data_IF_080768318498
#
_entry.id   IF_080768318498
#
_cell.length_a   1.000
_cell.length_b   1.000
_cell.length_c   1.000
_cell.angle_alpha   90.00
_cell.angle_beta   90.00
_cell.angle_gamma   90.00
#
_symmetry.space_group_name_H-M   'P 1'
#
loop_
_entity.id
_entity.type
_entity.pdbx_description
1 polymer ?
#
# COMPACT_ATOMS: atom_id res chain seq x y z
N UNK A 1 2.52 4.67 16.06
CA UNK A 1 2.78 3.10 16.46
C UNK A 1 3.22 2.32 16.73
N UNK A 2 3.33 1.11 18.03
CA UNK A 2 4.12 0.33 18.25
C UNK A 2 4.09 -0.57 17.37
N UNK A 3 5.24 -0.70 16.69
CA UNK A 3 5.91 -1.89 15.56
C UNK A 3 4.59 -3.41 15.30
N UNK A 4 4.53 -3.72 16.98
CA UNK A 4 3.75 -4.81 17.28
C UNK A 4 2.45 -4.77 16.38
N UNK A 5 1.46 -3.62 16.64
CA UNK A 5 0.19 -3.44 16.23
C UNK A 5 0.82 -3.34 14.66
N UNK A 6 1.34 -2.44 14.11
CA UNK A 6 1.85 -2.21 12.75
C UNK A 6 1.44 -3.52 11.93
N UNK A 7 2.41 -4.80 12.49
CA UNK A 7 2.65 -5.93 11.87
C UNK A 7 1.48 -6.82 11.63
N UNK A 8 0.56 -6.69 12.96
CA UNK A 8 -0.64 -7.29 13.15
C UNK A 8 -1.31 -6.78 12.15
N UNK A 9 -1.90 -5.73 11.89
CA UNK A 9 -2.37 -4.63 11.06
C UNK A 9 -2.02 -4.90 9.71
N UNK A 10 -0.69 -4.93 9.11
CA UNK A 10 -0.12 -4.85 7.88
C UNK A 10 -0.55 -6.82 7.86
N UNK A 11 -0.54 -7.83 8.54
CA UNK A 11 -1.33 -9.16 8.34
C UNK A 11 -2.62 -9.13 7.70
N UNK A 12 -3.58 -8.39 8.76
CA UNK A 12 -4.84 -8.43 8.77
C UNK A 12 -5.00 -7.59 7.14
N UNK A 13 -4.39 -6.79 6.83
CA UNK A 13 -5.01 -5.97 5.55
C UNK A 13 -4.06 -6.90 4.11
N UNK A 14 -3.55 -8.02 4.78
CA UNK A 14 -2.73 -8.35 3.70
C UNK A 14 -3.66 -10.11 3.39
N UNK A 15 -4.17 -10.48 4.62
CA UNK A 15 -5.11 -11.43 4.57
C UNK A 15 -6.57 -11.25 3.77
N UNK A 16 -6.81 -10.26 4.21
CA UNK A 16 -8.42 -9.64 3.06
C UNK A 16 -7.79 -9.49 1.84
N UNK A 17 -6.28 -8.73 1.18
CA UNK A 17 -5.97 -8.38 -0.19
C UNK A 17 -6.23 -10.15 -0.83
N UNK A 18 -5.58 -11.27 -0.09
CA UNK A 18 -5.43 -12.39 -0.31
C UNK A 18 -7.13 -12.84 -0.56
N UNK A 19 -8.18 -12.79 0.18
CA UNK A 19 -9.48 -13.10 0.44
C UNK A 19 -9.92 -12.39 -0.74
N UNK A 20 -9.33 -11.10 -1.14
CA UNK A 20 -10.10 -10.14 -2.08
C UNK A 20 -9.43 -10.92 -3.68
N UNK A 21 -8.23 -11.39 -3.85
CA UNK A 21 -7.71 -11.91 -4.74
C UNK A 21 -8.44 -13.27 -5.09
N UNK A 22 -8.70 -14.34 -4.58
CA UNK A 22 -8.94 -15.61 -4.28
C UNK A 22 -10.54 -14.83 -5.30
N UNK A 23 -11.55 -14.33 -4.55
CA UNK A 23 -12.80 -13.52 -4.79
C UNK A 23 -12.49 -13.37 -6.28
N UNK A 24 -11.70 -12.13 -6.83
CA UNK A 24 -11.71 -11.48 -7.96
C UNK A 24 -11.74 -12.35 -8.84
N UNK A 25 -10.30 -13.35 -8.92
CA UNK A 25 -9.91 -14.50 -9.63
C UNK A 25 -10.40 -15.45 -10.00
N UNK A 26 -11.54 -16.09 -8.53
CA UNK A 26 -12.34 -17.24 -9.26
C UNK A 26 -13.65 -16.53 -9.65
N UNK A 27 -14.60 -15.11 -9.65
CA UNK A 27 -15.64 -14.80 -9.90
C UNK A 27 -15.48 -14.51 -11.23
N UNK A 28 -14.38 -14.05 -11.69
CA UNK A 28 -14.16 -13.29 -12.79
C UNK A 28 -13.34 -14.03 -14.25
N UNK A 29 -12.94 -15.32 -13.61
CA UNK A 29 -12.32 -16.12 -14.47
C UNK A 29 -11.00 -15.50 -14.82
N UNK A 30 -10.10 -14.87 -13.93
CA UNK A 30 -9.09 -13.89 -14.37
C UNK A 30 -7.55 -14.22 -14.26
N UNK A 31 -7.79 -16.07 -13.84
CA UNK A 31 -6.61 -16.64 -13.73
C UNK A 31 -5.13 -16.46 -14.03
N UNK A 32 -5.39 -15.88 -15.51
CA UNK A 32 -4.63 -15.63 -16.45
C UNK A 32 -3.32 -14.15 -15.23
N UNK A 33 -4.25 -13.71 -14.98
CA UNK A 33 -3.77 -12.30 -14.52
C UNK A 33 -3.38 -12.52 -12.75
N UNK A 34 -3.53 -13.86 -12.14
CA UNK A 34 -3.31 -14.34 -10.55
C UNK A 34 -1.76 -13.80 -10.20
N UNK A 35 -1.13 -14.45 -10.98
CA UNK A 35 0.56 -14.04 -10.66
C UNK A 35 0.91 -12.69 -10.55
N UNK A 36 0.79 -11.73 -11.81
CA UNK A 36 0.71 -9.99 -11.31
C UNK A 36 -0.41 -9.89 -10.03
N UNK A 37 -1.27 -10.34 -9.80
CA UNK A 37 -1.97 -9.88 -8.89
C UNK A 37 -1.50 -10.47 -7.71
N UNK A 38 -1.01 -11.29 -7.16
CA UNK A 38 -0.14 -12.00 -6.04
C UNK A 38 0.81 -10.70 -5.90
N UNK A 39 1.96 -10.37 -7.15
CA UNK A 39 2.66 -9.64 -6.92
C UNK A 39 2.38 -8.68 -6.44
N UNK A 40 1.52 -7.82 -7.31
CA UNK A 40 1.19 -6.49 -6.47
C UNK A 40 0.98 -6.54 -4.76
N UNK A 41 0.27 -7.92 -4.32
CA UNK A 41 0.00 -7.75 -2.88
C UNK A 41 1.61 -7.32 -2.39
N UNK A 42 2.05 -8.52 -2.46
CA UNK A 42 4.00 -8.60 -2.15
C UNK A 42 4.48 -6.73 -2.35
N UNK A 43 4.52 -6.26 -3.40
CA UNK A 43 4.48 -5.20 -3.56
C UNK A 43 4.33 -4.28 -2.82
N UNK A 44 2.71 -3.61 -2.53
CA UNK A 44 1.85 -2.86 -1.51
C UNK A 44 2.44 -3.36 -0.29
N UNK A 45 3.13 -4.57 0.58
CA UNK A 45 3.51 -4.93 1.74
C UNK A 45 4.67 -4.35 1.96
N UNK A 46 5.88 -4.37 1.08
CA UNK A 46 6.80 -4.09 1.30
C UNK A 46 6.77 -2.87 0.99
N UNK A 47 6.26 -1.49 0.16
CA UNK A 47 5.65 -0.27 0.19
C UNK A 47 5.06 -0.05 1.96
N UNK A 48 4.36 -0.53 2.19
CA UNK A 48 3.91 -0.47 3.47
C UNK A 48 5.28 -0.59 4.96
N UNK A 49 5.99 -1.21 4.60
CA UNK A 49 7.23 -1.65 5.37
C UNK A 49 8.07 -0.54 5.35
N UNK A 50 8.14 0.17 3.89
CA UNK A 50 8.85 1.50 3.74
C UNK A 50 8.50 3.03 4.31
N UNK A 51 7.15 2.89 4.47
CA UNK A 51 6.68 3.80 4.61
C UNK A 51 5.96 3.95 6.47
N UNK A 52 6.12 2.92 7.18
CA UNK A 52 6.72 2.93 8.82
C UNK A 52 7.67 3.27 8.65
N UNK A 53 8.84 2.89 8.16
CA UNK A 53 9.87 3.39 8.53
C UNK A 53 10.06 4.52 8.23
N UNK A 54 9.66 5.60 7.41
CA UNK A 54 9.53 6.84 6.89
C UNK A 54 8.89 7.57 8.29
N UNK A 55 7.56 7.30 8.02
CA UNK A 55 6.66 7.48 9.06
C UNK A 55 7.38 7.55 10.78
N UNK A 56 8.11 6.56 11.19
CA UNK A 56 8.41 6.54 12.32
C UNK A 56 9.56 7.43 12.49
N UNK A 57 10.48 7.90 11.53
CA UNK A 57 11.52 8.49 11.75
C UNK A 57 10.84 10.01 11.56
N UNK A 58 10.24 10.15 11.07
CA UNK A 58 9.21 11.70 10.68
C UNK A 58 8.62 12.10 12.04
N UNK A 59 7.77 11.24 13.04
CA UNK A 59 7.43 11.29 14.27
C UNK A 59 8.36 11.78 15.37
N UNK A 60 9.45 11.12 14.99
CA UNK A 60 10.52 11.41 16.05
C UNK A 60 11.26 12.89 16.05
N UNK A 61 11.01 13.13 14.75
CA UNK A 61 11.68 14.75 14.41
C UNK A 61 11.30 15.82 14.98
N UNK A 62 11.80 16.44 15.46
CA UNK A 62 12.01 18.05 15.78
C UNK A 62 10.82 19.14 14.94
N UNK A 63 11.43 18.68 13.68
CA UNK A 63 10.84 19.58 12.40
C UNK A 63 9.22 19.12 12.29
N UNK A 64 8.15 20.23 12.33
CA UNK A 64 6.72 19.71 12.13
C UNK A 64 6.29 19.60 10.95
N UNK A 65 6.90 20.19 10.01
CA UNK A 65 7.14 20.02 8.44
C UNK A 65 7.34 18.66 8.18
N UNK A 66 8.68 17.88 8.44
CA UNK A 66 8.93 16.55 8.20
C UNK A 66 8.11 15.80 7.59
N UNK A 67 6.88 15.85 8.91
CA UNK A 67 5.72 14.77 9.19
C UNK A 67 5.31 14.84 7.80
N UNK A 68 4.57 16.46 7.33
CA UNK A 68 3.78 16.70 6.39
C UNK A 68 4.39 15.81 4.97
N UNK A 69 5.67 16.73 4.91
CA UNK A 69 6.04 16.07 4.20
C UNK A 69 6.79 15.04 3.63
N UNK A 70 6.27 13.65 4.54
CA UNK A 70 6.49 12.26 4.72
C UNK A 70 5.32 11.82 3.86
N UNK A 71 4.24 12.28 4.14
CA UNK A 71 2.96 12.01 4.00
C UNK A 71 2.37 12.23 2.01
N UNK A 72 3.03 13.46 2.08
CA UNK A 72 3.28 13.58 0.27
C UNK A 72 4.31 13.06 0.04
N UNK A 73 5.21 13.08 0.07
CA UNK A 73 6.14 12.36 -0.70
C UNK A 73 5.72 10.39 -0.49
N UNK A 74 4.78 9.93 0.68
CA UNK A 74 4.52 8.73 0.55
C UNK A 74 3.14 8.50 -0.47
N UNK A 75 2.56 9.40 -0.60
CA UNK A 75 1.63 9.32 -1.80
C UNK A 75 2.21 9.46 -3.49
N UNK A 76 2.99 10.71 -3.24
CA UNK A 76 3.46 10.64 -4.65
C UNK A 76 4.23 9.45 -5.05
N UNK A 77 5.12 8.60 -3.78
CA UNK A 77 6.16 7.37 -4.30
C UNK A 77 5.40 6.44 -4.90
N UNK A 78 3.99 6.05 -3.94
CA UNK A 78 3.66 5.34 -4.43
C UNK A 78 2.54 5.10 -5.49
N UNK A 79 2.07 6.49 -5.89
CA UNK A 79 1.41 6.56 -7.37
C UNK A 79 2.58 6.12 -8.38
N UNK A 80 4.02 6.81 -8.36
CA UNK A 80 4.64 6.77 -9.14
C UNK A 80 5.13 5.51 -9.39
N UNK A 81 5.15 4.56 -8.24
CA UNK A 81 5.92 3.34 -7.96
C UNK A 81 4.52 1.97 -8.60
N UNK A 82 3.53 2.18 -8.39
CA UNK A 82 1.92 1.63 -9.35
C UNK A 82 2.04 1.85 -10.34
N UNK A 83 2.03 3.00 -11.25
CA UNK A 83 2.58 3.24 -12.65
C UNK A 83 3.51 2.58 -13.15
N UNK A 84 4.95 2.39 -12.67
CA UNK A 84 5.87 1.54 -13.16
C UNK A 84 5.38 0.14 -12.83
N UNK A 85 4.77 -0.48 -11.67
CA UNK A 85 4.63 -1.88 -11.84
C UNK A 85 3.54 -2.04 -12.56
N UNK A 86 2.59 -1.55 -12.96
CA UNK A 86 1.18 -1.47 -14.20
C UNK A 86 1.78 -1.40 -15.54
N UNK A 87 2.48 -0.63 -15.63
CA UNK A 87 3.29 -0.54 -16.71
C UNK A 87 4.75 -1.58 -17.60
N UNK A 88 5.37 -1.84 -16.59
CA UNK A 88 6.00 -2.67 -16.60
C UNK A 88 5.55 -4.02 -16.85
N UNK A 89 4.29 -4.58 -15.96
CA UNK A 89 3.84 -5.72 -16.15
C UNK A 89 3.37 -5.71 -17.82
N UNK A 90 2.02 -4.48 -18.41
CA UNK A 90 1.81 -3.93 -19.75
C UNK A 90 2.74 -4.15 -20.90
N UNK A 91 3.60 -3.98 -20.35
CA UNK A 91 4.97 -3.78 -21.63
C UNK A 91 5.53 -4.80 -21.72
N UNK A 92 5.83 -6.32 -20.91
CA UNK A 92 6.46 -7.31 -20.66
C UNK A 92 5.35 -8.94 -20.88
N UNK A 93 4.37 -8.72 -21.03
CA UNK A 93 3.38 -9.96 -20.84
C UNK A 93 2.39 -9.52 -21.59
N UNK A 94 2.34 -7.83 -22.33
CA UNK A 94 1.33 -7.78 -23.37
C UNK A 94 -0.24 -8.49 -22.92
N UNK A 95 -0.76 -8.05 -22.14
CA UNK A 95 -2.16 -9.09 -21.58
C UNK A 95 -3.32 -8.77 -22.57
N UNK A 96 -4.07 -10.30 -22.49
CA UNK A 96 -5.15 -9.85 -24.37
C UNK A 96 -5.90 -8.64 -23.90
N UNK A 97 -6.06 -8.55 -22.68
CA UNK A 97 -7.45 -7.48 -21.87
C UNK A 97 -6.88 -6.74 -20.66
N UNK A 98 -7.46 -5.59 -20.67
CA UNK A 98 -7.03 -4.97 -19.26
C UNK A 98 -7.34 -5.31 -17.63
N UNK A 99 -7.96 -5.98 -17.60
CA UNK A 99 -8.91 -7.01 -17.01
C UNK A 99 -7.58 -7.03 -15.57
N UNK A 100 -6.25 -7.18 -16.08
CA UNK A 100 -5.21 -7.42 -14.41
C UNK A 100 -5.51 -6.19 -14.00
N UNK A 101 -5.90 -5.13 -14.11
CA UNK A 101 -5.71 -3.93 -13.45
C UNK A 101 -6.97 -3.70 -12.33
N UNK A 102 -7.95 -4.26 -12.41
CA UNK A 102 -8.98 -4.99 -11.52
C UNK A 102 -8.74 -5.20 -10.12
N UNK A 103 -7.80 -6.37 -10.17
CA UNK A 103 -7.20 -6.96 -8.64
C UNK A 103 -6.04 -5.92 -7.86
N UNK A 104 -5.52 -5.17 -9.33
CA UNK A 104 -4.34 -4.31 -9.01
C UNK A 104 -5.32 -3.14 -7.97
N UNK A 105 -6.09 -2.54 -8.72
CA UNK A 105 -6.74 -1.19 -7.64
C UNK A 105 -7.54 -1.52 -6.74
N UNK A 106 -8.16 -3.22 -6.85
CA UNK A 106 -8.08 -3.42 -5.06
C UNK A 106 -7.17 -3.61 -4.09
N UNK A 107 -6.06 -4.17 -4.82
CA UNK A 107 -5.31 -3.75 -3.69
C UNK A 107 -4.53 -2.62 -3.29
N UNK A 108 -4.63 -1.92 -4.27
CA UNK A 108 -4.32 -0.17 -4.35
C UNK A 108 -5.00 -0.14 -2.90
N UNK A 109 -6.28 0.14 -3.44
CA UNK A 109 -7.32 0.54 -2.28
C UNK A 109 -7.16 0.00 -0.71
N UNK A 110 -7.28 -1.11 -0.66
CA UNK A 110 -7.16 -1.76 0.49
C UNK A 110 -5.51 -1.47 0.99
N UNK A 111 -4.44 -1.62 0.86
CA UNK A 111 -3.11 -0.74 1.49
C UNK A 111 -3.41 0.88 1.54
N UNK A 112 -4.35 1.31 0.21
CA UNK A 112 -4.72 2.67 0.83
C UNK A 112 -4.77 2.75 1.95
N UNK A 113 -6.12 2.28 2.53
CA UNK A 113 -6.71 2.59 3.39
C UNK A 113 -5.70 2.17 4.69
N UNK A 114 -5.37 1.17 4.39
CA UNK A 114 -4.15 0.79 5.66
C UNK A 114 -3.30 2.11 6.38
N UNK A 115 -2.82 2.35 4.52
CA UNK A 115 -1.55 3.78 5.23
C UNK A 115 -2.41 4.79 5.69
N UNK A 116 -3.31 5.32 5.32
CA UNK A 116 -4.07 6.28 5.89
C UNK A 116 -4.62 6.53 7.71
N UNK A 117 -4.96 4.74 7.81
CA UNK A 117 -4.85 4.74 8.94
C UNK A 117 -3.86 4.76 9.78
N UNK A 118 -2.66 4.56 9.44
CA UNK A 118 -1.25 4.61 10.05
C UNK A 118 -0.77 6.27 10.40
N UNK A 119 -1.02 6.92 9.08
CA UNK A 119 -0.46 7.97 9.07
C UNK A 119 -1.35 9.12 9.60
N UNK A 120 -2.79 8.82 9.66
CA UNK A 120 -3.86 9.92 10.48
C UNK A 120 -3.33 9.49 12.09
N UNK A 121 -3.33 8.23 12.50
CA UNK A 121 -2.55 8.35 13.86
C UNK A 121 -1.64 8.85 14.14
N UNK A 122 -0.52 9.02 13.51
CA UNK A 122 0.97 9.42 13.67
C UNK A 122 0.79 10.57 13.64
N UNK A 123 -0.20 11.70 13.02
CA UNK A 123 -0.33 12.80 12.96
C UNK A 123 -0.87 13.33 14.45
N UNK A 124 -2.21 12.98 14.60
CA UNK A 124 -2.89 12.85 15.47
C UNK A 124 -1.78 12.96 17.12
N UNK A 125 -0.60 11.68 16.97
CA UNK A 125 -0.07 11.92 18.43
C UNK A 125 1.42 12.88 18.38
N UNK A 126 1.46 13.19 17.19
CA UNK A 126 2.18 14.42 17.11
C UNK A 126 1.66 15.81 17.36
N UNK A 127 0.92 16.03 16.67
CA UNK A 127 -0.18 17.35 17.26
C UNK A 127 -0.66 17.19 18.93
N UNK A 128 -0.75 16.24 19.42
CA UNK A 128 -0.82 15.85 21.14
C UNK A 128 0.27 16.16 21.85
N UNK A 129 1.45 16.14 21.14
CA UNK A 129 2.73 16.30 21.97
C UNK A 129 3.31 17.71 21.64
N UNK A 130 2.59 18.36 20.60
CA UNK A 130 3.31 20.00 20.57
C UNK A 130 1.84 20.82 21.16
N UNK A 131 0.99 20.66 21.49
CA UNK A 131 -0.10 21.03 22.69
C UNK A 131 0.91 20.96 24.10
#
# INVERSE_FOLDING_TARGET
MPSKIFIIKLLVYATIALVVHFSIIYLLELNQYSTFSLISIVFFIVLSIMFYIWGDIASRSRNIYLFSNIIIITLITKMILSAVLVMGYYYKEQPPTNFFILPFFAHYTIFTLFILDFMTKQAKHKIDQAN
#
